data_IF_712112238107
#
_entry.id   IF_712112238107
#
_cell.length_a   1.000
_cell.length_b   1.000
_cell.length_c   1.000
_cell.angle_alpha   90.00
_cell.angle_beta   90.00
_cell.angle_gamma   90.00
#
_symmetry.space_group_name_H-M   'P 1'
#
loop_
_entity.id
_entity.type
_entity.pdbx_description
1 polymer ?
#
# COMPACT_ATOMS: atom_id res chain seq x y z
N UNK A 1 14.84 -14.51 14.07
CA UNK A 1 15.96 -13.94 12.73
C UNK A 1 14.81 -13.10 11.60
N UNK A 2 14.30 -13.71 10.91
CA UNK A 2 13.57 -12.86 10.14
C UNK A 2 13.14 -11.61 10.35
N UNK A 3 12.41 -11.38 11.43
CA UNK A 3 11.80 -10.09 12.60
C UNK A 3 12.67 -9.32 12.81
N UNK A 4 14.06 -9.34 12.91
CA UNK A 4 15.48 -8.51 13.18
C UNK A 4 15.67 -7.81 11.90
N UNK A 5 15.98 -8.43 10.76
CA UNK A 5 16.03 -8.10 9.26
C UNK A 5 14.91 -7.44 9.23
N UNK A 6 13.69 -7.78 8.89
CA UNK A 6 12.60 -6.63 8.50
C UNK A 6 12.62 -5.25 9.04
N UNK A 7 13.18 -5.25 10.41
CA UNK A 7 13.12 -4.04 10.87
C UNK A 7 14.17 -3.15 10.71
N UNK A 8 15.28 -4.10 10.50
CA UNK A 8 16.66 -3.13 9.92
C UNK A 8 15.99 -2.36 8.37
N UNK A 9 15.26 -3.03 7.52
CA UNK A 9 14.79 -2.90 5.95
C UNK A 9 13.46 -2.42 5.98
N UNK A 10 12.88 -2.20 6.84
CA UNK A 10 11.79 -1.03 6.49
C UNK A 10 11.55 0.10 6.27
N UNK A 11 12.48 1.31 7.51
CA UNK A 11 13.44 2.22 7.04
C UNK A 11 14.03 2.72 6.21
N UNK A 12 14.77 1.67 5.41
CA UNK A 12 15.33 2.13 4.15
C UNK A 12 14.42 2.26 3.09
N UNK A 13 13.55 1.02 2.93
CA UNK A 13 12.30 0.92 2.03
C UNK A 13 11.50 1.91 1.83
N UNK A 14 11.11 2.68 3.13
CA UNK A 14 10.40 3.95 3.71
C UNK A 14 11.07 5.37 2.65
N UNK A 15 12.02 4.75 3.48
CA UNK A 15 13.00 6.50 2.74
C UNK A 15 12.83 6.22 1.43
N UNK A 16 13.40 4.89 0.47
CA UNK A 16 13.42 4.70 -0.81
C UNK A 16 12.30 5.17 -1.58
N UNK A 17 11.00 4.33 -1.31
CA UNK A 17 10.01 4.30 -1.59
C UNK A 17 9.74 5.97 -1.58
N UNK A 18 9.31 6.41 -0.53
CA UNK A 18 9.01 7.45 -0.01
C UNK A 18 9.29 8.70 -0.54
N UNK A 19 11.11 8.58 -1.05
CA UNK A 19 11.95 10.08 -1.99
C UNK A 19 10.87 9.78 -2.97
N UNK A 20 10.83 8.58 -4.11
CA UNK A 20 10.49 7.89 -5.29
C UNK A 20 8.51 8.73 -5.33
N UNK A 21 8.28 8.64 -3.81
CA UNK A 21 6.56 8.63 -4.12
C UNK A 21 6.80 10.39 -4.24
N UNK A 22 7.98 10.71 -3.55
CA UNK A 22 7.71 12.15 -3.59
C UNK A 22 7.91 13.43 -4.70
N UNK A 23 9.01 12.47 -5.42
CA UNK A 23 9.27 13.03 -6.62
C UNK A 23 8.13 12.69 -7.56
N UNK A 24 7.14 11.30 -7.71
CA UNK A 24 5.96 11.21 -8.56
C UNK A 24 5.10 11.96 -8.33
N UNK A 25 4.76 12.59 -6.87
CA UNK A 25 3.85 13.76 -6.66
C UNK A 25 4.34 14.56 -7.63
N UNK A 26 4.99 15.28 -7.57
CA UNK A 26 5.70 16.38 -8.26
C UNK A 26 5.49 16.48 -9.66
N UNK A 27 5.71 15.19 -9.89
CA UNK A 27 5.26 15.03 -11.53
C UNK A 27 3.57 15.44 -12.30
N UNK A 28 2.84 15.40 -11.18
CA UNK A 28 1.51 15.42 -11.65
C UNK A 28 0.74 16.56 -12.15
N UNK A 29 0.06 16.89 -12.84
CA UNK A 29 -0.25 17.96 -13.83
C UNK A 29 -1.69 17.97 -13.95
N UNK A 30 -2.53 18.70 -13.56
CA UNK A 30 -3.79 19.26 -13.05
C UNK A 30 -4.33 19.28 -14.36
N UNK A 31 -3.36 19.71 -15.95
CA UNK A 31 -3.29 20.41 -17.20
C UNK A 31 -3.97 18.60 -17.78
N UNK A 32 -3.77 18.09 -17.36
CA UNK A 32 -3.92 16.55 -17.73
C UNK A 32 -5.33 15.75 -17.39
N UNK A 33 -6.02 15.65 -18.15
CA UNK A 33 -7.69 15.17 -18.25
C UNK A 33 -7.66 14.22 -16.96
N UNK A 34 -6.83 13.11 -17.45
CA UNK A 34 -6.81 11.72 -16.87
C UNK A 34 -6.26 12.31 -15.54
N UNK A 35 -5.15 12.53 -15.33
CA UNK A 35 -4.61 13.15 -13.81
C UNK A 35 -5.73 13.55 -12.96
N UNK A 36 -6.60 14.86 -13.27
CA UNK A 36 -7.49 15.53 -12.89
C UNK A 36 -8.48 14.79 -12.15
N UNK A 37 -9.16 14.32 -13.60
CA UNK A 37 -10.48 13.25 -13.12
C UNK A 37 -10.34 11.96 -11.94
N UNK A 38 -9.04 11.39 -11.86
CA UNK A 38 -8.17 10.30 -11.27
C UNK A 38 -8.48 11.15 -9.72
N UNK A 39 -7.77 11.81 -9.35
CA UNK A 39 -7.51 13.27 -8.46
C UNK A 39 -8.94 13.20 -7.59
N UNK A 40 -9.84 14.04 -8.84
CA UNK A 40 -11.02 14.79 -7.77
C UNK A 40 -11.65 13.32 -7.38
N UNK A 41 -11.79 11.96 -8.06
CA UNK A 41 -12.39 11.04 -7.83
C UNK A 41 -11.81 10.52 -6.78
N UNK A 42 -10.25 9.83 -6.46
CA UNK A 42 -9.86 9.85 -4.93
C UNK A 42 -10.21 10.75 -3.99
N UNK A 43 -10.50 11.92 -4.03
CA UNK A 43 -10.86 13.30 -2.84
C UNK A 43 -12.12 12.63 -3.04
N UNK A 44 -12.68 12.64 -4.18
CA UNK A 44 -14.24 12.26 -3.60
C UNK A 44 -14.52 10.90 -3.24
N UNK A 45 -14.48 10.00 -3.40
CA UNK A 45 -14.13 8.91 -3.03
C UNK A 45 -13.74 8.81 -1.83
N UNK A 46 -12.56 9.22 -0.65
CA UNK A 46 -12.17 8.72 0.37
C UNK A 46 -13.56 10.06 1.20
N UNK A 47 -13.54 11.20 0.84
CA UNK A 47 -14.64 12.26 1.39
C UNK A 47 -16.40 11.52 1.43
N UNK A 48 -16.96 10.63 0.34
CA UNK A 48 -18.14 9.97 0.32
C UNK A 48 -17.99 8.78 1.24
N UNK A 49 -16.89 7.94 1.65
CA UNK A 49 -16.80 7.19 2.40
C UNK A 49 -16.82 7.34 3.40
N UNK A 50 -16.02 8.47 4.46
CA UNK A 50 -15.89 9.11 5.16
C UNK A 50 -17.45 9.51 6.16
N UNK A 51 -18.27 10.38 4.92
CA UNK A 51 -19.54 11.22 5.31
C UNK A 51 -20.62 9.88 5.74
N UNK A 52 -20.79 8.73 4.41
CA UNK A 52 -22.15 7.89 4.24
C UNK A 52 -21.90 6.55 4.64
N UNK A 53 -19.92 6.02 4.57
CA UNK A 53 -19.90 4.73 5.05
C UNK A 53 -19.77 4.69 6.46
N UNK A 54 -20.31 3.97 7.37
CA UNK A 54 -19.63 3.31 8.74
C UNK A 54 -18.66 2.65 8.89
N UNK A 55 -17.77 3.08 9.50
CA UNK A 55 -16.66 2.65 9.70
C UNK A 55 -16.46 0.85 10.06
N UNK A 56 -17.85 0.69 11.22
CA UNK A 56 -17.61 -0.96 11.41
C UNK A 56 -19.08 -1.21 10.90
N UNK A 57 -19.53 -0.44 9.57
CA UNK A 57 -20.87 -1.04 8.47
C UNK A 57 -20.24 -2.34 7.86
N UNK A 58 -21.66 -3.17 7.65
CA UNK A 58 -21.41 -4.26 6.70
C UNK A 58 -20.44 -4.11 5.98
N UNK A 59 -20.51 -3.33 5.38
CA UNK A 59 -19.61 -3.09 3.62
C UNK A 59 -18.11 -3.10 4.14
N UNK A 60 -18.00 -2.27 5.10
CA UNK A 60 -16.28 -2.26 5.82
C UNK A 60 -16.19 -2.97 6.42
N UNK A 61 -16.65 -3.52 6.96
CA UNK A 61 -16.25 -5.37 7.99
C UNK A 61 -16.44 -6.27 6.78
N UNK A 62 -16.98 -6.36 5.69
CA UNK A 62 -16.74 -7.15 4.40
C UNK A 62 -15.58 -6.77 3.72
N UNK A 63 -15.46 -5.67 3.03
CA UNK A 63 -14.12 -5.54 2.54
C UNK A 63 -12.80 -5.59 3.60
N UNK A 64 -12.83 -5.78 5.02
CA UNK A 64 -11.97 -5.86 5.99
C UNK A 64 -11.45 -7.23 5.24
N UNK A 65 -12.56 -8.18 5.80
CA UNK A 65 -12.46 -9.65 6.18
C UNK A 65 -12.23 -10.29 4.37
N UNK A 66 -12.58 -9.74 3.94
CA UNK A 66 -12.16 -10.12 2.18
C UNK A 66 -11.26 -10.06 1.61
N UNK A 67 -10.29 -8.68 2.45
CA UNK A 67 -9.00 -8.30 1.92
C UNK A 67 -8.13 -9.45 2.70
N UNK A 68 -8.59 -10.06 4.35
CA UNK A 68 -7.61 -10.76 4.87
C UNK A 68 -7.91 -12.35 3.61
N UNK A 69 -9.06 -12.84 3.50
CA UNK A 69 -9.30 -13.72 3.27
C UNK A 69 -8.27 -13.79 1.64
N UNK A 70 -8.55 -12.84 0.87
CA UNK A 70 -8.15 -13.02 -0.79
C UNK A 70 -6.49 -13.03 -0.68
N UNK A 71 -5.95 -12.43 0.80
CA UNK A 71 -4.55 -12.51 0.56
C UNK A 71 -4.09 -13.56 1.45
N UNK A 72 -4.90 -14.16 2.27
CA UNK A 72 -4.37 -15.36 2.83
C UNK A 72 -4.09 -16.44 1.93
N UNK A 73 -5.36 -16.28 1.09
CA UNK A 73 -5.24 -17.24 -0.11
C UNK A 73 -4.02 -17.42 -1.40
N UNK A 74 -3.83 -16.25 -1.38
CA UNK A 74 -2.40 -15.99 -2.17
C UNK A 74 -1.07 -16.09 -1.36
N UNK A 75 -1.20 -16.15 -0.29
CA UNK A 75 -0.35 -16.57 0.64
C UNK A 75 -0.26 -17.98 1.07
N UNK A 76 -1.05 -19.28 0.39
CA UNK A 76 -0.94 -20.45 0.33
C UNK A 76 -1.86 -20.74 1.69
N UNK A 77 -2.27 -20.03 2.74
CA UNK A 77 -2.89 -20.55 3.93
C UNK A 77 -4.30 -20.82 3.22
N UNK A 78 -5.37 -21.86 3.77
CA UNK A 78 -6.89 -22.47 3.57
C UNK A 78 -7.73 -21.65 4.42
N UNK A 79 -8.62 -20.92 3.07
CA UNK A 79 -9.75 -20.38 4.26
C UNK A 79 -10.75 -21.90 4.67
N UNK A 80 -11.26 -20.99 5.95
CA UNK A 80 -12.15 -22.54 6.76
C UNK A 80 -13.19 -22.09 7.07
N UNK A 81 -13.44 -20.49 7.10
CA UNK A 81 -14.93 -19.74 7.57
C UNK A 81 -14.94 -18.58 7.24
N UNK A 82 -15.88 -17.73 6.22
CA UNK A 82 -15.95 -16.16 6.75
C UNK A 82 -17.03 -16.18 7.09
N UNK A 83 -17.32 -15.35 8.73
CA UNK A 83 -18.40 -15.19 9.27
C UNK A 83 -18.19 -12.90 9.16
N UNK A 84 -19.52 -12.52 8.68
CA UNK A 84 -19.51 -11.02 8.10
C UNK A 84 -20.89 -10.78 9.10
N UNK A 85 -20.72 -10.11 10.34
CA UNK A 85 -21.69 -9.27 10.78
C UNK A 85 -21.74 -7.79 11.42
N UNK A 86 -22.86 -7.01 11.10
CA UNK A 86 -22.81 -5.85 11.23
C UNK A 86 -22.98 -5.26 12.50
N UNK A 87 -21.88 -4.46 13.01
CA UNK A 87 -21.37 -4.14 14.51
C UNK A 87 -20.99 -5.44 15.51
N UNK A 88 -21.07 -6.10 15.22
CA UNK A 88 -20.06 -7.68 15.65
C UNK A 88 -18.97 -7.61 15.64
N UNK A 89 -18.92 -7.15 13.77
CA UNK A 89 -17.34 -7.13 13.36
C UNK A 89 -17.33 -8.35 12.76
N UNK A 90 -15.84 -9.35 12.29
CA UNK A 90 -16.03 -10.31 11.24
C UNK A 90 -15.01 -11.07 11.82
N UNK A 91 -15.10 -12.23 11.52
CA UNK A 91 -13.97 -13.39 11.78
C UNK A 91 -13.91 -14.52 10.72
N UNK A 92 -12.72 -13.96 9.98
CA UNK A 92 -12.18 -14.70 9.08
C UNK A 92 -11.38 -15.71 10.11
N UNK A 93 -11.73 -17.60 9.32
CA UNK A 93 -10.97 -18.11 10.15
C UNK A 93 -9.63 -18.86 8.98
N UNK A 94 -8.84 -19.06 9.37
CA UNK A 94 -7.55 -20.21 7.99
C UNK A 94 -6.94 -21.01 8.84
N UNK A 95 -6.41 -21.83 7.96
CA UNK A 95 -5.61 -23.28 8.81
C UNK A 95 -4.24 -22.59 7.98
N UNK A 96 -3.74 -22.35 8.87
CA UNK A 96 -2.12 -22.23 8.40
C UNK A 96 -1.15 -21.07 10.08
N UNK A 97 -0.19 -20.52 9.68
CA UNK A 97 0.21 -19.47 9.73
C UNK A 97 -0.17 -18.10 9.51
N UNK A 98 -0.27 -17.23 11.01
CA UNK A 98 -0.31 -15.58 10.78
C UNK A 98 0.83 -14.98 9.34
N UNK A 99 0.51 -14.43 8.36
CA UNK A 99 1.88 -13.81 7.73
C UNK A 99 1.13 -12.10 7.57
N UNK A 100 1.89 -11.97 7.70
CA UNK A 100 2.08 -9.86 7.67
C UNK A 100 1.12 -9.51 6.74
N UNK A 101 1.13 -10.02 5.43
CA UNK A 101 0.55 -9.93 4.00
C UNK A 101 -0.89 -9.83 4.71
N UNK A 102 -1.42 -11.34 5.09
CA UNK A 102 -2.82 -11.23 5.82
C UNK A 102 -3.48 -10.98 6.41
N UNK A 103 -2.23 -10.66 7.59
CA UNK A 103 -3.45 -9.72 8.76
C UNK A 103 -3.21 -8.56 8.68
N UNK A 104 -2.51 -7.28 7.76
CA UNK A 104 -2.31 -6.23 8.05
C UNK A 104 -3.35 -5.85 6.23
N UNK A 105 -3.10 -6.16 5.36
CA UNK A 105 -3.75 -6.09 3.81
C UNK A 105 -4.70 -5.38 4.49
N UNK A 106 -5.82 -5.95 5.32
CA UNK A 106 -7.15 -4.43 5.02
C UNK A 106 -6.75 -3.18 5.72
N UNK A 107 -5.67 -2.69 6.02
CA UNK A 107 -5.29 -1.55 6.54
C UNK A 107 -4.58 -0.62 5.00
N UNK A 108 -4.08 -1.41 4.18
CA UNK A 108 -2.90 -1.24 3.30
C UNK A 108 -3.63 -1.40 1.77
N UNK A 109 -4.66 -2.54 1.37
CA UNK A 109 -4.18 -3.33 0.25
C UNK A 109 -5.77 -3.00 -0.04
N UNK A 110 -6.13 -2.09 -1.16
CA UNK A 110 -6.99 -1.48 -1.95
C UNK A 110 -7.90 -2.62 -2.72
N UNK A 111 -8.11 -3.98 -2.73
CA UNK A 111 -8.77 -5.32 -3.18
C UNK A 111 -9.68 -4.65 -4.37
N UNK A 112 -10.58 -3.56 -4.50
CA UNK A 112 -11.55 -3.24 -5.24
C UNK A 112 -10.39 -2.55 -6.44
N UNK A 113 -9.15 -1.19 -6.31
CA UNK A 113 -8.71 -1.12 -6.90
C UNK A 113 -8.02 -2.05 -7.89
N UNK A 114 -7.44 -3.06 -6.95
CA UNK A 114 -6.34 -4.14 -7.62
C UNK A 114 -7.52 -4.95 -8.76
N UNK A 115 -8.98 -5.25 -8.32
CA UNK A 115 -9.44 -5.90 -9.66
C UNK A 115 -10.26 -5.02 -10.64
N UNK A 116 -10.02 -3.52 -10.73
CA UNK A 116 -10.59 -2.50 -11.75
C UNK A 116 -8.73 -2.16 -12.32
N UNK A 117 -7.82 -2.38 -11.33
CA UNK A 117 -6.22 -2.39 -12.32
C UNK A 117 -6.46 -2.80 -13.83
N UNK A 118 -6.57 -4.08 -14.09
CA UNK A 118 -5.90 -5.00 -15.35
C UNK A 118 -7.60 -4.50 -16.18
N UNK A 119 -8.81 -4.09 -15.71
CA UNK A 119 -9.46 -3.19 -17.08
C UNK A 119 -9.10 -2.77 -17.97
N UNK A 120 -7.83 -1.81 -17.40
CA UNK A 120 -7.84 -0.77 -18.52
C UNK A 120 -6.61 -1.56 -19.54
N UNK A 121 -6.17 -3.03 -19.53
CA UNK A 121 -5.73 -3.77 -20.97
C UNK A 121 -6.90 -4.49 -21.44
N UNK A 122 -7.54 -4.36 -21.09
CA UNK A 122 -8.38 -5.12 -22.41
C UNK A 122 -9.96 -4.19 -22.62
N UNK A 123 -9.80 -2.24 -22.16
CA UNK A 123 -10.33 -1.09 -22.26
C UNK A 123 -10.07 -0.64 -23.62
N UNK A 124 -10.84 -0.51 -24.40
CA UNK A 124 -11.34 0.45 -26.10
C UNK A 124 -10.81 1.76 -25.38
N UNK A 125 -10.42 2.58 -25.89
CA UNK A 125 -10.00 3.95 -25.96
C UNK A 125 -10.93 4.91 -25.50
N UNK A 126 -12.82 4.13 -25.84
CA UNK A 126 -14.13 4.77 -25.00
C UNK A 126 -14.17 4.41 -24.13
N UNK A 127 -13.69 5.17 -22.60
CA UNK A 127 -13.94 4.71 -21.70
C UNK A 127 -13.00 5.13 -20.67
N UNK A 128 -11.79 5.06 -21.12
CA UNK A 128 -10.52 5.92 -20.16
C UNK A 128 -10.75 6.64 -19.08
N UNK A 129 -11.57 7.93 -19.22
CA UNK A 129 -12.44 8.69 -18.40
C UNK A 129 -13.22 8.27 -17.08
N UNK A 130 -13.66 7.12 -17.34
CA UNK A 130 -14.74 6.63 -16.72
C UNK A 130 -14.18 5.62 -15.74
N UNK A 131 -13.01 4.64 -16.42
CA UNK A 131 -12.18 3.66 -15.81
C UNK A 131 -10.90 4.66 -15.14
N UNK A 132 -10.25 5.76 -15.14
CA UNK A 132 -9.57 6.72 -14.33
C UNK A 132 -10.61 7.29 -12.98
N UNK A 133 -11.69 7.68 -13.46
CA UNK A 133 -12.92 7.91 -12.22
C UNK A 133 -13.06 6.44 -10.68
N UNK A 134 -13.28 5.53 -11.39
CA UNK A 134 -13.55 4.28 -10.68
C UNK A 134 -12.49 3.72 -9.60
N UNK A 135 -11.00 4.04 -10.83
CA UNK A 135 -9.63 3.67 -10.46
C UNK A 135 -9.36 4.70 -9.38
N UNK A 136 -9.49 6.38 -8.80
CA UNK A 136 -9.48 7.08 -7.76
C UNK A 136 -10.50 6.73 -6.56
N UNK A 137 -11.99 6.78 -7.45
CA UNK A 137 -12.69 6.54 -6.48
C UNK A 137 -12.61 5.24 -5.71
N UNK A 138 -11.92 4.18 -6.20
CA UNK A 138 -12.13 3.31 -5.31
C UNK A 138 -10.68 3.04 -4.25
N UNK A 139 -9.40 3.86 -4.96
CA UNK A 139 -8.54 3.92 -4.38
C UNK A 139 -9.10 4.59 -2.73
N UNK A 140 -9.70 5.64 -2.84
CA UNK A 140 -10.10 6.91 -2.05
C UNK A 140 -10.96 6.14 -1.03
N UNK A 141 -11.69 5.31 -1.52
CA UNK A 141 -12.62 4.26 -0.57
C UNK A 141 -12.22 3.26 0.44
N UNK A 142 -10.78 2.60 -0.41
CA UNK A 142 -10.03 1.58 0.68
C UNK A 142 -9.31 2.41 1.50
N UNK A 143 -8.67 3.51 0.78
CA UNK A 143 -7.64 4.03 1.81
C UNK A 143 -8.83 4.94 3.10
N UNK A 144 -9.95 5.26 3.13
CA UNK A 144 -10.43 6.01 4.12
C UNK A 144 -11.11 5.02 4.84
N UNK A 145 -11.27 4.04 4.45
CA UNK A 145 -12.03 2.20 5.06
C UNK A 145 -10.75 2.03 6.14
N UNK A 146 -9.48 2.48 5.07
CA UNK A 146 -8.04 1.24 5.65
C UNK A 146 -8.00 2.64 7.55
N UNK A 147 -7.86 3.81 6.60
CA UNK A 147 -7.19 4.33 7.79
C UNK A 147 -8.07 4.73 9.39
N UNK A 148 -10.03 4.20 9.34
CA UNK A 148 -10.72 4.97 10.08
C UNK A 148 -11.08 3.05 10.69
N UNK A 149 -10.66 1.86 9.87
CA UNK A 149 -10.16 0.90 10.56
C UNK A 149 -9.14 0.51 11.65
N UNK A 150 -7.59 1.52 11.20
CA UNK A 150 -6.44 1.54 12.09
C UNK A 150 -6.58 1.57 13.16
N UNK A 151 -6.81 0.72 13.86
CA UNK A 151 -6.64 1.69 15.51
C UNK A 151 -6.32 0.75 16.49
N UNK A 152 -4.77 1.13 17.48
CA UNK A 152 -3.91 0.60 18.16
C UNK A 152 -4.43 -0.81 19.04
N UNK A 153 -6.04 -0.73 19.34
CA UNK A 153 -6.80 -1.78 20.04
C UNK A 153 -7.11 -3.05 19.06
N UNK A 154 -6.96 -3.11 17.77
CA UNK A 154 -7.05 -4.54 17.05
C UNK A 154 -6.32 -5.71 17.09
N UNK A 155 -6.85 -6.49 17.15
CA UNK A 155 -5.99 -7.74 17.49
C UNK A 155 -4.85 -8.05 16.07
N UNK A 156 -4.71 -7.51 14.82
CA UNK A 156 -4.03 -7.76 14.09
C UNK A 156 -2.82 -6.93 14.30
N UNK A 157 -3.20 -5.85 14.56
CA UNK A 157 -1.57 -4.72 15.14
C UNK A 157 -1.05 -5.58 16.18
N UNK A 158 -1.51 -6.13 16.86
CA UNK A 158 -0.64 -7.08 18.04
C UNK A 158 0.07 -8.36 18.07
N UNK A 159 -0.48 -8.77 16.70
CA UNK A 159 0.73 -9.52 15.71
C UNK A 159 2.03 -9.77 15.66
N UNK A 160 2.36 -8.16 15.29
CA UNK A 160 3.48 -8.33 15.15
C UNK A 160 3.90 -6.66 15.55
N UNK A 161 3.35 -6.13 16.53
CA UNK A 161 3.70 -4.70 17.65
C UNK A 161 3.07 -3.91 16.61
N UNK A 162 2.22 -2.79 17.49
CA UNK A 162 1.25 -1.88 16.99
C UNK A 162 2.55 -1.09 16.25
N UNK A 163 3.93 -0.54 16.93
CA UNK A 163 4.78 0.69 15.80
C UNK A 163 4.88 -0.08 14.45
N UNK A 164 5.69 -1.53 14.95
CA UNK A 164 5.83 -2.11 13.32
C UNK A 164 4.39 -2.50 12.03
N UNK A 165 3.30 -2.66 12.68
CA UNK A 165 2.23 -2.62 12.12
C UNK A 165 2.13 -1.68 11.24
N UNK A 166 1.99 -0.46 11.94
CA UNK A 166 1.60 0.82 11.05
C UNK A 166 2.95 1.52 10.30
N UNK A 167 4.45 0.94 10.59
CA UNK A 167 5.26 1.23 9.45
C UNK A 167 4.97 0.83 8.44
N UNK A 168 4.58 -0.96 8.40
CA UNK A 168 4.26 -1.58 7.25
C UNK A 168 3.17 -1.15 6.62
N UNK A 169 2.36 -1.04 7.43
CA UNK A 169 1.22 -0.36 6.28
C UNK A 169 1.37 1.14 5.94
N UNK A 170 2.43 2.28 6.50
CA UNK A 170 2.63 3.38 5.97
C UNK A 170 3.25 2.51 4.67
N UNK A 171 4.34 1.82 4.77
CA UNK A 171 5.12 1.53 3.27
C UNK A 171 4.23 0.91 2.29
N UNK A 172 3.43 0.21 2.81
CA UNK A 172 2.85 -0.57 1.72
C UNK A 172 1.57 0.47 1.06
N UNK A 173 1.23 1.68 2.02
CA UNK A 173 0.65 2.83 1.18
C UNK A 173 1.55 3.75 0.26
N UNK A 174 2.45 3.84 0.94
CA UNK A 174 3.48 4.51 0.37
C UNK A 174 3.88 4.16 -1.48
N UNK A 175 3.73 2.57 -1.59
CA UNK A 175 4.00 1.87 -3.04
C UNK A 175 2.78 2.08 -3.34
N UNK A 176 1.61 1.42 -3.04
CA UNK A 176 0.42 1.37 -3.63
C UNK A 176 -0.01 3.00 -4.49
N UNK A 177 0.09 4.21 -3.66
CA UNK A 177 -0.34 5.40 -4.09
C UNK A 177 0.61 5.60 -5.18
N UNK A 178 2.25 5.48 -4.91
CA UNK A 178 3.06 5.58 -5.39
C UNK A 178 3.04 4.84 -7.40
N UNK A 179 2.93 3.62 -6.88
CA UNK A 179 2.37 2.73 -8.32
C UNK A 179 0.95 3.28 -9.06
N UNK A 180 -0.07 3.53 -8.03
CA UNK A 180 -1.21 4.04 -9.12
C UNK A 180 -0.80 5.66 -10.07
N UNK A 181 -0.69 6.55 -8.63
CA UNK A 181 0.23 7.59 -9.67
C UNK A 181 1.05 7.66 -10.69
N UNK A 182 2.02 7.02 -10.15
CA UNK A 182 2.71 6.88 -11.81
C UNK A 182 2.33 6.16 -12.93
N UNK A 183 1.15 4.73 -12.66
CA UNK A 183 0.36 4.50 -13.98
C UNK A 183 -0.86 5.85 -14.26
N UNK A 184 -1.33 6.46 -13.12
CA UNK A 184 -2.04 7.43 -14.15
C UNK A 184 -1.28 8.59 -14.63
N UNK A 185 0.05 9.17 -14.69
CA UNK A 185 0.97 9.92 -15.13
C UNK A 185 1.55 9.73 -16.44
N UNK A 186 2.04 8.22 -16.56
CA UNK A 186 2.59 7.69 -17.90
C UNK A 186 2.44 6.38 -18.08
N UNK A 187 1.56 5.40 -17.50
CA UNK A 187 0.81 4.56 -17.54
C UNK A 187 2.12 3.01 -17.02
N UNK A 188 2.28 2.18 -17.81
CA UNK A 188 3.29 1.16 -17.42
C UNK A 188 4.63 1.57 -17.24
N UNK A 189 4.90 2.72 -18.37
CA UNK A 189 6.41 3.29 -18.12
C UNK A 189 6.56 3.91 -17.21
N UNK A 190 6.06 4.23 -16.59
CA UNK A 190 6.05 5.32 -15.12
C UNK A 190 6.49 4.66 -14.28
N UNK A 191 5.06 3.60 -13.62
CA UNK A 191 5.00 2.68 -12.91
C UNK A 191 6.20 1.96 -12.91
N UNK A 192 6.64 1.04 -14.30
CA UNK A 192 8.12 0.76 -14.34
C UNK A 192 9.33 1.68 -13.54
N UNK A 193 9.04 2.91 -14.15
CA UNK A 193 9.74 4.01 -13.26
C UNK A 193 9.82 4.06 -12.08
N UNK A 194 8.81 4.01 -11.45
CA UNK A 194 8.75 4.06 -9.80
C UNK A 194 9.36 3.46 -9.10
N UNK A 195 9.23 1.91 -9.78
CA UNK A 195 9.64 0.72 -9.02
C UNK A 195 11.36 0.63 -9.07
N UNK A 196 11.85 1.22 -10.41
CA UNK A 196 13.17 0.94 -10.78
C UNK A 196 13.91 2.11 -9.87
N UNK A 197 13.48 3.12 -9.83
CA UNK A 197 14.12 4.87 -9.39
C UNK A 197 14.37 4.38 -7.54
N UNK A 198 13.10 3.60 -6.92
CA UNK A 198 12.82 3.18 -5.40
C UNK A 198 14.00 2.32 -5.91
N UNK A 199 14.10 0.93 -5.99
CA UNK A 199 15.74 0.00 -6.35
C UNK A 199 16.74 0.80 -6.21
N UNK A 200 17.31 2.11 -6.90
CA UNK A 200 18.28 2.84 -7.17
C UNK A 200 19.08 3.41 -5.93
N UNK A 201 17.78 4.19 -4.99
CA UNK A 201 17.76 5.00 -3.94
C UNK A 201 17.83 4.17 -3.03
N UNK A 202 18.01 2.74 -3.29
CA UNK A 202 18.49 1.34 -1.97
C UNK A 202 19.81 1.16 -2.46
N UNK A 203 20.34 1.49 -4.16
CA UNK A 203 21.39 0.94 -4.26
C UNK A 203 22.98 2.09 -3.93
N UNK A 204 22.03 3.08 -4.07
CA UNK A 204 22.66 4.80 -3.68
C UNK A 204 22.87 4.40 -1.89
N UNK A 205 22.39 4.05 -1.34
CA UNK A 205 22.16 4.18 0.06
C UNK A 205 23.55 3.30 0.50
N UNK A 206 23.29 2.05 -0.18
CA UNK A 206 24.38 1.04 0.61
C UNK A 206 25.53 1.76 -0.21
N UNK A 207 25.74 2.48 -1.41
CA UNK A 207 26.97 2.61 -1.78
C UNK A 207 27.45 3.58 -0.93
N UNK A 208 26.99 4.88 -0.46
CA UNK A 208 27.07 5.74 0.70
C UNK A 208 27.60 5.12 1.92
N UNK A 209 27.00 3.99 1.98
CA UNK A 209 26.89 3.25 3.55
C UNK A 209 28.85 2.45 3.43
N UNK A 210 28.72 1.83 2.23
CA UNK A 210 30.09 1.42 2.40
C UNK A 210 31.37 2.36 2.07
N UNK A 211 31.36 3.76 1.41
CA UNK A 211 31.92 4.45 1.82
C UNK A 211 32.45 4.94 2.51
N UNK A 212 31.55 4.99 3.54
CA UNK A 212 31.55 5.65 4.96
C UNK A 212 32.23 4.80 5.72
N UNK A 213 32.02 3.69 5.80
CA UNK A 213 33.03 2.01 6.33
C UNK A 213 33.96 2.07 6.42
N UNK A 214 34.53 2.27 4.62
CA UNK A 214 35.96 2.03 4.16
C UNK A 214 36.74 3.14 4.81
N UNK A 215 36.28 4.31 4.34
CA UNK A 215 36.76 5.99 5.34
C UNK A 215 37.32 5.77 6.71
N UNK A 216 35.88 5.19 7.69
CA UNK A 216 36.34 4.69 8.81
C UNK A 216 37.37 3.46 9.25
N UNK A 217 37.45 2.41 8.14
CA UNK A 217 38.50 1.83 8.80
C UNK A 217 39.76 2.69 8.03
N UNK A 218 40.01 3.72 6.95
CA UNK A 218 40.83 3.68 6.97
C UNK A 218 41.71 5.05 7.74
N UNK A 219 40.99 5.72 8.44
CA UNK A 219 41.21 6.44 9.65
C UNK A 219 42.05 5.90 10.75
N UNK A 220 40.99 4.81 11.50
CA UNK A 220 41.57 3.36 11.81
C UNK A 220 42.95 3.34 11.90
N UNK A 221 43.59 3.07 10.88
CA UNK A 221 44.54 2.56 9.90
C UNK A 221 45.67 2.91 10.03
N UNK A 222 45.37 4.47 9.87
CA UNK A 222 46.31 5.46 10.08
C UNK A 222 46.46 6.10 11.10
N UNK A 223 45.76 5.35 12.07
CA UNK A 223 46.33 5.90 13.78
C UNK A 223 47.03 4.94 14.20
N UNK A 224 46.99 4.02 13.77
CA UNK A 224 47.50 2.47 14.42
C UNK A 224 49.54 2.45 13.88
#
# INVERSE_FOLDING_TARGET
MITKLFKLLIPLLLYAFGREFIATVQMISFADLYQKIFLIALGGGFLFTTLFVKAHGYLAILSHELTHNTLGVLTFNKPVGLNVEANMGGVFMFQGKHNIMSVLSPYFFPLITVFIFPIYFILASSGAEVYFGLLGASLGFSFSIGIRQAHRHQPDFQVYGVTWSYLIILFFQIVIFGLMISFVIGRMPMLISFVKMSADHIIELYDILKALVMMGIDIISSNS
#
